data_IF_489932627531
#
_entry.id   IF_489932627531
#
_cell.length_a   1.000
_cell.length_b   1.000
_cell.length_c   1.000
_cell.angle_alpha   90.00
_cell.angle_beta   90.00
_cell.angle_gamma   90.00
#
_symmetry.space_group_name_H-M   'P 1'
#
loop_
_entity.id
_entity.type
_entity.pdbx_description
1 polymer ?
#
# COMPACT_ATOMS: atom_id res chain seq x y z
N UNK A 1 -84.49 33.79 -36.13
CA UNK A 1 -83.99 33.21 -37.42
C UNK A 1 -82.46 33.32 -37.53
N UNK A 2 -81.96 32.39 -37.95
CA UNK A 2 -80.30 32.12 -38.18
C UNK A 2 -79.53 32.93 -37.40
N UNK A 3 -78.44 31.84 -36.41
CA UNK A 3 -77.67 31.05 -36.80
C UNK A 3 -75.91 31.48 -36.74
N UNK A 4 -75.14 31.38 -35.75
CA UNK A 4 -73.49 30.98 -36.92
C UNK A 4 -72.91 32.29 -36.41
N UNK A 5 -71.70 32.04 -36.34
CA UNK A 5 -70.70 31.64 -35.60
C UNK A 5 -69.92 31.89 -34.90
N UNK A 6 -69.23 30.97 -33.82
CA UNK A 6 -68.01 31.30 -32.91
C UNK A 6 -66.85 31.02 -32.97
N UNK A 7 -65.90 31.31 -32.87
CA UNK A 7 -64.57 31.47 -33.62
C UNK A 7 -63.85 31.76 -32.37
N UNK A 8 -63.30 30.53 -31.38
CA UNK A 8 -62.45 30.17 -30.24
C UNK A 8 -60.78 30.50 -30.79
N UNK A 9 -60.09 31.07 -30.85
CA UNK A 9 -58.83 31.26 -30.97
C UNK A 9 -58.26 30.81 -29.39
N UNK A 10 -57.72 29.27 -30.06
CA UNK A 10 -57.06 28.33 -28.60
C UNK A 10 -55.67 29.09 -28.67
N UNK A 11 -55.33 29.74 -27.97
CA UNK A 11 -53.36 30.30 -27.92
C UNK A 11 -52.72 29.02 -27.43
N UNK A 12 -52.02 28.37 -27.72
CA UNK A 12 -51.65 27.33 -26.93
C UNK A 12 -50.47 27.42 -26.73
N UNK A 13 -49.73 28.20 -24.96
CA UNK A 13 -48.34 28.27 -24.75
C UNK A 13 -47.59 27.29 -24.61
N UNK A 14 -46.81 27.04 -25.67
CA UNK A 14 -45.30 25.96 -25.37
C UNK A 14 -44.97 26.42 -24.41
N UNK A 15 -44.77 25.84 -23.27
CA UNK A 15 -43.27 26.06 -22.19
C UNK A 15 -42.80 24.77 -22.59
N UNK A 16 -41.48 25.28 -22.71
CA UNK A 16 -40.13 24.74 -23.20
C UNK A 16 -39.82 24.65 -22.19
N UNK A 17 -39.91 23.37 -21.74
CA UNK A 17 -39.02 23.10 -20.25
C UNK A 17 -37.85 22.24 -20.06
N UNK A 18 -36.64 23.40 -20.26
CA UNK A 18 -35.19 23.25 -20.45
C UNK A 18 -34.98 22.12 -19.29
N UNK A 19 -35.08 20.78 -19.31
CA UNK A 19 -34.56 19.93 -18.55
C UNK A 19 -32.79 20.56 -18.74
N UNK A 20 -31.97 20.89 -18.27
CA UNK A 20 -30.43 20.46 -17.96
C UNK A 20 -30.41 19.18 -17.47
N UNK A 21 -29.79 18.33 -18.00
CA UNK A 21 -29.65 17.25 -17.88
C UNK A 21 -28.38 17.53 -17.00
N UNK A 22 -28.84 17.74 -15.81
CA UNK A 22 -27.30 17.50 -14.92
C UNK A 22 -26.64 16.53 -15.14
N UNK A 23 -25.49 16.01 -15.70
CA UNK A 23 -24.73 15.21 -15.62
C UNK A 23 -23.76 15.07 -14.14
N UNK A 24 -24.75 14.19 -12.97
CA UNK A 24 -24.41 13.62 -11.23
C UNK A 24 -23.39 13.28 -12.26
N UNK A 25 -21.94 14.19 -11.55
CA UNK A 25 -20.82 13.85 -11.30
C UNK A 25 -21.01 12.55 -10.80
N UNK A 26 -21.44 11.74 -10.38
CA UNK A 26 -21.06 10.12 -9.79
C UNK A 26 -19.12 10.56 -8.94
N UNK A 27 -18.83 11.57 -7.74
CA UNK A 27 -17.77 10.90 -6.78
C UNK A 27 -18.08 9.93 -6.50
N UNK A 28 -17.00 9.24 -7.16
CA UNK A 28 -16.50 8.00 -6.46
C UNK A 28 -15.80 7.77 -4.95
N UNK A 29 -16.45 6.94 -4.04
CA UNK A 29 -15.94 7.09 -2.98
C UNK A 29 -14.36 5.96 -3.05
N UNK A 30 -13.43 7.27 -2.41
CA UNK A 30 -12.08 6.50 -2.46
C UNK A 30 -11.62 5.56 -1.52
N UNK A 31 -13.12 5.18 -0.79
CA UNK A 31 -12.76 3.79 0.07
C UNK A 31 -13.38 2.62 -0.16
N UNK A 32 -14.28 2.67 -1.79
CA UNK A 32 -14.93 1.63 -2.65
C UNK A 32 -14.08 0.33 -2.66
N UNK A 33 -12.67 0.15 -3.14
CA UNK A 33 -12.05 -0.05 -3.26
C UNK A 33 -11.06 -1.49 -1.89
N UNK A 34 -11.29 -0.32 -0.84
CA UNK A 34 -10.45 -0.45 0.20
C UNK A 34 -11.30 -1.27 1.24
N UNK A 35 -10.33 -2.05 2.54
CA UNK A 35 -10.76 -2.58 3.23
C UNK A 35 -10.37 -1.71 4.32
N UNK A 36 -11.27 -1.81 5.77
CA UNK A 36 -10.59 -0.96 6.81
C UNK A 36 -10.38 -2.29 7.69
N UNK A 37 -9.15 -1.98 7.60
CA UNK A 37 -8.53 -2.74 8.76
C UNK A 37 -8.52 -2.31 10.53
N UNK A 38 -8.10 -1.08 10.56
CA UNK A 38 -8.58 -0.62 12.05
C UNK A 38 -9.01 1.11 11.79
N UNK A 39 -9.70 1.26 13.04
CA UNK A 39 -9.82 2.53 13.87
C UNK A 39 -9.68 2.74 15.61
N UNK A 40 -9.30 3.99 14.87
CA UNK A 40 -9.00 4.93 16.49
C UNK A 40 -9.04 6.58 16.95
N UNK A 41 -9.11 6.60 18.03
CA UNK A 41 -9.21 8.32 18.06
C UNK A 41 -7.41 8.68 18.47
N UNK A 42 -7.14 9.51 17.85
CA UNK A 42 -5.72 10.42 17.81
C UNK A 42 -5.44 11.41 18.80
N UNK A 43 -5.35 10.96 20.27
CA UNK A 43 -5.74 11.65 21.20
C UNK A 43 -4.83 12.67 21.32
N UNK A 44 -5.03 13.84 21.67
CA UNK A 44 -4.45 15.17 21.46
C UNK A 44 -4.59 15.85 20.58
N UNK A 45 -4.92 15.73 19.14
CA UNK A 45 -5.66 15.96 17.46
C UNK A 45 -7.11 16.20 17.47
N UNK A 46 -8.05 15.92 18.47
CA UNK A 46 -9.15 15.21 18.19
C UNK A 46 -9.41 14.74 16.71
N UNK A 47 -9.23 13.87 16.53
CA UNK A 47 -9.20 13.16 14.57
C UNK A 47 -9.78 11.69 15.19
N UNK A 48 -10.52 11.62 14.24
CA UNK A 48 -10.46 9.87 14.49
C UNK A 48 -9.67 9.83 13.10
N UNK A 49 -8.96 8.70 13.18
CA UNK A 49 -8.13 7.53 12.35
C UNK A 49 -8.49 6.84 11.78
N UNK A 50 -8.84 6.21 10.94
CA UNK A 50 -9.44 4.79 10.38
C UNK A 50 -7.56 4.33 9.49
N UNK A 51 -7.97 2.92 9.63
CA UNK A 51 -6.38 2.29 8.48
C UNK A 51 -7.34 1.86 7.75
N UNK A 52 -6.99 1.83 6.57
CA UNK A 52 -7.11 1.03 5.13
C UNK A 52 -6.42 0.48 4.22
N UNK A 53 -6.44 -0.68 3.55
CA UNK A 53 -5.94 -1.41 2.64
C UNK A 53 -6.82 -2.17 1.53
N UNK A 54 -6.07 -2.31 0.17
CA UNK A 54 -6.82 -2.75 -0.92
C UNK A 54 -6.84 -4.62 -0.54
N UNK A 55 -5.92 -4.96 0.44
CA UNK A 55 -6.11 -6.46 0.79
C UNK A 55 -6.26 -6.66 2.45
N UNK A 56 -6.60 -8.00 2.90
CA UNK A 56 -6.12 -8.06 4.36
C UNK A 56 -4.55 -7.96 4.53
N UNK A 57 -3.93 -7.55 5.80
CA UNK A 57 -2.45 -7.95 6.00
C UNK A 57 -2.11 -8.88 5.55
N UNK A 58 -0.70 -8.58 4.94
CA UNK A 58 0.05 -10.32 5.24
C UNK A 58 1.79 -10.03 5.63
N UNK A 59 2.20 -10.82 6.00
CA UNK A 59 3.89 -10.16 5.75
C UNK A 59 4.21 -9.86 4.17
N UNK A 60 5.16 -9.07 3.96
CA UNK A 60 5.27 -8.84 2.68
C UNK A 60 5.24 -6.96 2.82
N UNK A 61 5.75 -6.13 1.57
CA UNK A 61 5.13 -4.64 1.43
C UNK A 61 3.71 -4.97 1.48
N UNK A 62 2.93 -3.82 2.18
CA UNK A 62 1.45 -3.58 2.14
C UNK A 62 1.39 -1.63 1.82
N UNK A 63 0.79 -2.15 0.60
CA UNK A 63 -0.09 -0.30 0.49
C UNK A 63 -1.24 -0.48 1.66
N UNK A 64 -0.91 0.80 1.74
CA UNK A 64 -1.73 1.27 3.13
C UNK A 64 -2.50 2.80 2.74
N UNK A 65 -3.79 3.06 3.67
CA UNK A 65 -4.19 4.30 3.62
C UNK A 65 -4.77 5.34 4.77
N UNK A 66 -4.09 5.99 4.60
CA UNK A 66 -4.59 6.99 6.50
C UNK A 66 -6.04 7.87 5.87
N UNK A 67 -7.32 7.39 6.62
CA UNK A 67 -8.46 8.08 6.76
C UNK A 67 -8.42 9.02 7.91
N UNK A 68 -8.55 10.24 7.85
CA UNK A 68 -8.83 11.15 9.15
C UNK A 68 -10.18 11.70 8.80
N UNK A 69 -10.77 11.91 9.99
CA UNK A 69 -11.78 12.34 9.95
C UNK A 69 -12.29 13.33 11.36
N UNK A 70 -12.35 15.14 11.26
CA UNK A 70 -12.64 15.57 12.76
C UNK A 70 -13.53 14.91 13.68
N UNK A 71 -13.07 14.96 14.62
CA UNK A 71 -13.65 14.08 16.25
C UNK A 71 -15.04 14.21 16.66
N UNK A 72 -15.01 16.08 16.31
CA UNK A 72 -16.07 16.83 16.65
C UNK A 72 -17.69 17.45 15.26
N UNK A 73 -16.98 17.42 14.27
CA UNK A 73 -17.71 17.94 13.11
C UNK A 73 -17.94 16.83 12.32
N UNK A 74 -17.10 15.52 12.58
CA UNK A 74 -17.21 14.39 11.08
C UNK A 74 -16.94 14.07 9.74
N UNK A 75 -16.10 15.65 10.05
CA UNK A 75 -15.84 16.27 8.52
C UNK A 75 -14.60 15.64 8.11
N UNK A 76 -14.22 15.15 7.04
CA UNK A 76 -12.76 15.03 6.34
C UNK A 76 -11.99 16.24 6.50
N UNK A 77 -10.48 15.29 7.34
CA UNK A 77 -9.33 16.73 7.74
C UNK A 77 -8.43 15.88 6.27
N UNK A 78 -8.35 17.11 5.12
CA UNK A 78 -7.47 16.77 3.82
C UNK A 78 -6.27 17.15 4.09
N UNK A 79 -5.99 18.07 5.32
CA UNK A 79 -4.57 18.41 5.06
C UNK A 79 -3.82 18.21 6.41
N UNK A 80 -2.94 17.29 6.71
CA UNK A 80 -2.60 16.90 8.20
C UNK A 80 -0.77 16.89 7.80
N UNK A 81 -0.07 16.47 8.72
CA UNK A 81 0.66 15.55 8.69
C UNK A 81 0.74 14.40 9.16
N UNK A 82 1.32 13.64 9.30
CA UNK A 82 0.67 11.86 9.15
C UNK A 82 2.25 11.35 9.17
N UNK A 83 2.44 10.75 10.31
CA UNK A 83 3.53 9.39 10.33
C UNK A 83 3.10 8.54 10.78
N UNK A 84 3.34 7.45 10.41
CA UNK A 84 3.38 5.64 10.52
C UNK A 84 4.30 5.45 11.55
N UNK A 85 3.87 3.97 12.27
CA UNK A 85 5.15 3.26 13.08
C UNK A 85 4.60 1.89 13.74
N UNK A 86 4.46 1.07 12.52
CA UNK A 86 4.32 -0.67 12.83
C UNK A 86 5.28 -0.98 14.09
N UNK A 87 4.59 -1.63 14.87
CA UNK A 87 5.00 -1.78 16.11
C UNK A 87 4.62 -3.29 16.23
N UNK A 88 5.18 -4.53 16.24
CA UNK A 88 5.02 -5.89 17.14
C UNK A 88 5.83 -6.10 18.11
N UNK A 89 4.64 -6.30 19.19
CA UNK A 89 5.38 -6.71 20.77
C UNK A 89 5.19 -8.27 20.78
N UNK A 90 6.37 -8.72 20.95
CA UNK A 90 6.48 -9.92 21.11
C UNK A 90 7.05 -10.69 22.67
N UNK A 91 6.26 -11.82 23.23
CA UNK A 91 6.79 -12.50 24.03
C UNK A 91 7.58 -13.41 23.99
N UNK A 92 8.92 -13.87 24.19
CA UNK A 92 10.20 -14.82 23.55
C UNK A 92 10.20 -15.62 25.25
N UNK A 93 9.73 -16.46 25.31
CA UNK A 93 9.69 -17.56 26.65
C UNK A 93 9.81 -16.24 27.65
N UNK A 94 9.23 -15.65 28.09
CA UNK A 94 8.76 -14.65 29.19
C UNK A 94 9.87 -13.43 28.90
N UNK A 95 10.56 -13.07 28.33
CA UNK A 95 11.12 -11.91 27.67
C UNK A 95 10.66 -11.26 26.39
N UNK A 96 9.70 -10.14 27.24
CA UNK A 96 9.38 -9.13 26.12
C UNK A 96 10.40 -8.54 25.02
N UNK A 97 9.99 -8.57 23.88
CA UNK A 97 11.14 -7.44 22.44
C UNK A 97 9.97 -7.28 21.72
N UNK A 98 10.19 -5.71 21.55
CA UNK A 98 9.57 -5.23 20.30
C UNK A 98 10.32 -4.85 19.14
N UNK A 99 9.76 -4.86 18.21
CA UNK A 99 10.39 -4.30 16.68
C UNK A 99 9.33 -3.79 16.18
N UNK A 100 10.43 -2.70 15.43
CA UNK A 100 9.05 -2.20 14.22
C UNK A 100 9.36 -2.80 12.48
N UNK A 101 8.91 -2.06 11.80
CA UNK A 101 9.35 -2.40 10.22
C UNK A 101 9.68 -1.15 9.22
N UNK A 102 10.33 -1.82 8.00
CA UNK A 102 10.50 -0.49 7.18
C UNK A 102 8.90 0.11 6.97
N UNK A 103 8.74 1.06 7.10
CA UNK A 103 7.57 2.10 6.67
C UNK A 103 7.98 3.17 5.56
N UNK A 104 6.99 3.47 4.62
CA UNK A 104 6.91 4.90 4.12
C UNK A 104 5.71 5.75 4.36
N UNK A 105 6.43 6.78 4.94
CA UNK A 105 5.15 7.76 5.58
C UNK A 105 4.23 7.92 3.86
N UNK A 106 3.26 9.41 4.01
CA UNK A 106 2.39 9.73 3.60
C UNK A 106 3.86 10.75 2.81
N UNK A 107 4.16 11.10 0.99
CA UNK A 107 5.08 12.32 0.60
C UNK A 107 4.28 13.64 0.96
N UNK A 108 3.05 13.50 1.31
CA UNK A 108 2.43 15.40 1.16
C UNK A 108 1.55 15.29 2.42
N UNK A 109 1.49 16.08 3.13
CA UNK A 109 0.51 16.80 4.03
C UNK A 109 -1.04 17.00 3.48
N UNK A 110 -1.17 17.09 1.74
CA UNK A 110 -2.47 17.09 1.15
C UNK A 110 -2.90 15.29 1.38
N UNK A 111 -4.36 15.33 1.68
CA UNK A 111 -4.72 13.82 1.04
C UNK A 111 -5.27 13.78 -0.45
N UNK A 112 -4.67 12.79 -0.90
CA UNK A 112 -4.86 12.40 -2.00
C UNK A 112 -6.51 11.58 -2.61
N UNK A 113 -7.76 12.44 -3.02
CA UNK A 113 -9.17 11.89 -2.75
C UNK A 113 -9.34 11.24 -1.00
N UNK A 114 -8.90 12.48 -0.12
CA UNK A 114 -9.55 12.39 0.89
C UNK A 114 -8.76 11.54 2.10
N UNK A 115 -7.62 10.22 1.09
CA UNK A 115 -6.09 9.76 1.95
C UNK A 115 -5.02 9.71 1.95
N UNK A 116 -4.54 9.48 3.16
CA UNK A 116 -2.72 9.85 2.73
C UNK A 116 -2.66 8.12 2.54
N UNK A 117 -2.01 8.09 1.11
CA UNK A 117 -1.20 7.03 1.03
C UNK A 117 0.30 6.76 2.08
N UNK A 118 0.20 5.31 2.54
CA UNK A 118 1.46 5.08 3.21
C UNK A 118 1.89 3.76 2.90
N UNK A 119 2.93 3.24 3.53
CA UNK A 119 3.45 2.10 3.45
C UNK A 119 4.14 1.35 4.48
N UNK A 120 3.60 -0.08 4.76
CA UNK A 120 4.44 -0.70 5.57
C UNK A 120 5.19 -1.78 4.89
N UNK A 121 6.26 -2.76 5.22
CA UNK A 121 7.02 -4.16 5.29
C UNK A 121 7.17 -5.19 6.78
N UNK A 122 6.10 -5.47 6.56
CA UNK A 122 5.40 -6.53 7.88
C UNK A 122 6.47 -7.57 7.53
N UNK A 123 7.40 -7.72 8.66
CA UNK A 123 8.69 -9.10 8.65
C UNK A 123 8.28 -10.08 8.79
N UNK A 124 6.96 -10.04 10.02
CA UNK A 124 6.83 -11.50 10.57
C UNK A 124 5.06 -11.56 10.96
N UNK A 125 4.33 -12.68 10.53
CA UNK A 125 3.35 -12.51 10.63
C UNK A 125 2.62 -12.58 12.38
N UNK A 126 1.32 -11.73 12.68
CA UNK A 126 0.80 -11.96 13.94
C UNK A 126 0.89 -13.85 14.68
N UNK A 127 0.85 -14.26 15.99
CA UNK A 127 1.44 -15.06 16.47
C UNK A 127 0.35 -15.13 18.10
N UNK A 128 -0.79 -15.31 17.79
CA UNK A 128 -1.50 -15.25 18.83
C UNK A 128 -0.99 -13.85 20.34
N UNK A 129 -1.08 -14.30 21.11
CA UNK A 129 -0.85 -13.73 22.48
C UNK A 129 0.89 -13.41 22.27
N UNK A 130 1.47 -14.22 21.75
CA UNK A 130 3.26 -14.13 21.93
C UNK A 130 3.89 -13.11 20.76
N UNK A 131 2.80 -12.63 19.55
CA UNK A 131 3.51 -11.70 18.29
C UNK A 131 2.00 -11.06 17.97
N UNK A 132 2.00 -9.73 18.70
CA UNK A 132 0.73 -8.75 18.17
C UNK A 132 1.72 -7.39 17.04
N UNK A 133 1.07 -7.50 16.55
CA UNK A 133 1.24 -6.21 15.73
C UNK A 133 -0.28 -4.87 16.15
N UNK A 134 0.74 -3.98 16.22
CA UNK A 134 0.02 -2.31 16.30
C UNK A 134 0.56 -1.51 15.64
N UNK A 135 -0.74 -0.52 14.84
CA UNK A 135 -0.17 0.64 13.65
C UNK A 135 -0.33 1.75 14.72
N UNK A 136 0.76 2.29 14.97
CA UNK A 136 0.38 3.80 15.78
C UNK A 136 0.40 4.71 14.81
N UNK A 137 -0.42 6.22 14.63
CA UNK A 137 -0.40 7.00 13.95
C UNK A 137 -0.05 8.28 14.39
N UNK A 138 0.63 8.83 14.14
CA UNK A 138 0.28 10.34 14.48
C UNK A 138 0.07 11.26 13.54
N UNK A 139 -0.92 11.47 14.33
CA UNK A 139 -1.26 13.08 13.54
C UNK A 139 -1.27 14.61 13.88
N UNK A 140 -0.92 15.61 13.52
CA UNK A 140 -0.78 16.56 13.78
C UNK A 140 -1.30 17.75 12.76
N UNK A 141 -3.06 18.21 13.02
CA UNK A 141 -3.81 19.06 11.64
C UNK A 141 -2.60 20.34 11.64
N UNK A 142 -3.27 20.95 10.80
CA UNK A 142 -2.56 22.51 10.32
C UNK A 142 -3.02 23.49 11.51
N UNK A 143 -1.96 23.91 12.20
CA UNK A 143 -1.94 24.90 12.71
C UNK A 143 -1.86 23.93 14.30
N UNK A 144 -1.70 23.23 14.66
CA UNK A 144 -1.64 22.75 15.88
C UNK A 144 -0.13 22.18 16.09
N UNK A 145 0.72 22.98 17.34
CA UNK A 145 2.26 22.29 18.00
C UNK A 145 2.20 20.94 17.97
N UNK A 146 1.32 20.41 18.61
CA UNK A 146 1.67 18.71 18.83
C UNK A 146 0.88 18.07 17.92
N UNK A 147 2.10 16.10 18.00
CA UNK A 147 0.97 15.50 17.45
C UNK A 147 -0.42 14.76 18.38
N UNK A 148 -1.50 14.42 17.92
CA UNK A 148 -2.36 13.28 18.67
C UNK A 148 -1.57 12.31 18.05
N UNK A 149 -1.91 10.86 18.83
CA UNK A 149 -1.72 9.65 18.66
C UNK A 149 -2.70 8.55 18.96
N UNK A 150 -2.92 7.81 17.66
CA UNK A 150 -3.64 6.70 17.29
C UNK A 150 -2.89 5.67 17.65
N UNK A 151 -3.83 4.55 18.61
CA UNK A 151 -3.19 3.46 18.54
C UNK A 151 -3.83 2.52 17.84
N UNK A 152 -3.74 1.17 17.02
CA UNK A 152 -4.87 0.45 16.51
C UNK A 152 -3.88 -0.98 16.69
N UNK A 153 -4.75 -2.30 17.02
CA UNK A 153 -3.95 -3.34 17.08
C UNK A 153 -4.88 -3.76 15.43
N UNK A 154 -3.66 -4.39 15.13
CA UNK A 154 -3.76 -5.18 13.77
C UNK A 154 -3.39 -6.77 13.65
N UNK A 155 -4.20 -7.28 12.78
CA UNK A 155 -3.25 -8.42 11.85
C UNK A 155 -2.44 -8.50 11.12
N UNK A 156 -1.55 -9.11 11.21
CA UNK A 156 -1.14 -9.70 10.00
C UNK A 156 -0.69 -11.28 9.75
N UNK A 157 -1.19 -11.58 8.26
CA UNK A 157 -1.23 -12.81 8.15
C UNK A 157 0.09 -13.63 7.70
N UNK A 158 0.64 -14.66 7.75
CA UNK A 158 1.64 -15.22 6.72
C UNK A 158 1.52 -15.11 5.19
N UNK A 159 1.81 -14.63 4.38
CA UNK A 159 1.91 -14.56 3.13
C UNK A 159 2.44 -15.93 2.41
N UNK A 160 1.33 -16.65 1.77
CA UNK A 160 1.67 -18.01 0.88
C UNK A 160 1.67 -17.02 -0.71
N UNK A 161 2.56 -17.40 -1.44
CA UNK A 161 4.16 -17.39 -1.20
C UNK A 161 4.35 -16.23 -0.45
N UNK A 162 6.11 -16.64 -0.09
CA UNK A 162 6.60 -15.32 0.73
C UNK A 162 6.62 -14.51 -0.14
N UNK A 163 6.69 -12.69 0.66
CA UNK A 163 6.62 -11.98 -0.23
C UNK A 163 7.56 -10.82 0.36
N UNK A 164 8.53 -11.39 1.59
CA UNK A 164 9.58 -10.62 2.21
C UNK A 164 10.18 -11.22 2.26
N UNK A 165 11.99 -11.19 2.61
CA UNK A 165 13.03 -11.80 3.07
C UNK A 165 13.91 -10.77 3.96
N UNK A 166 14.00 -11.88 4.86
CA UNK A 166 15.10 -11.21 5.75
C UNK A 166 16.63 -11.90 5.94
N UNK A 167 17.73 -11.50 5.59
CA UNK A 167 18.92 -12.16 5.17
C UNK A 167 19.88 -10.98 5.48
N UNK A 168 21.33 -12.01 5.82
CA UNK A 168 22.40 -11.42 5.87
C UNK A 168 23.09 -10.84 4.29
N UNK A 169 23.39 -9.94 3.97
CA UNK A 169 23.83 -9.71 2.59
C UNK A 169 25.43 -10.40 2.60
N UNK A 170 26.19 -10.45 1.08
CA UNK A 170 27.65 -10.77 1.21
C UNK A 170 28.86 -9.54 2.09
N UNK A 171 28.01 -8.55 2.00
CA UNK A 171 29.01 -7.66 3.23
C UNK A 171 28.68 -7.27 4.11
N UNK A 172 27.57 -8.43 4.76
CA UNK A 172 27.23 -8.36 6.03
C UNK A 172 26.57 -7.65 6.60
N UNK A 173 25.85 -6.87 5.48
CA UNK A 173 24.90 -6.16 6.21
C UNK A 173 23.31 -7.50 6.04
N UNK A 174 22.89 -6.89 7.33
CA UNK A 174 21.35 -7.03 7.21
C UNK A 174 20.48 -6.11 6.52
N UNK A 175 19.95 -7.13 5.76
CA UNK A 175 18.52 -6.38 4.80
C UNK A 175 17.48 -7.36 4.60
N UNK A 176 16.24 -6.31 4.11
CA UNK A 176 14.62 -6.43 4.02
C UNK A 176 14.80 -6.77 2.67
N UNK A 177 14.45 -7.61 2.07
CA UNK A 177 13.80 -7.31 0.58
C UNK A 177 12.16 -7.90 0.36
N UNK A 178 11.49 -6.88 -0.27
CA UNK A 178 10.24 -7.01 -0.15
C UNK A 178 9.39 -7.13 -1.59
N UNK A 179 8.75 -8.27 -1.98
CA UNK A 179 8.13 -8.10 -3.26
C UNK A 179 6.99 -6.90 -3.30
N UNK A 180 7.12 -6.64 -4.30
CA UNK A 180 5.54 -5.53 -4.43
C UNK A 180 4.77 -5.94 -5.76
N UNK A 181 5.44 -6.00 -6.68
CA UNK A 181 4.51 -6.70 -8.14
C UNK A 181 5.73 -7.76 -9.13
N UNK A 182 4.67 -8.11 -10.11
CA UNK A 182 2.91 -8.48 -9.85
C UNK A 182 2.74 -8.53 -8.93
N UNK A 183 1.59 -8.38 -8.65
CA UNK A 183 0.14 -8.82 -7.19
C UNK A 183 -0.46 -9.90 -8.04
N UNK A 184 -0.69 -9.63 -9.13
CA UNK A 184 -1.81 -10.54 -10.09
C UNK A 184 -0.98 -10.40 -11.59
N UNK A 185 -0.27 -11.74 -11.28
CA UNK A 185 0.75 -11.24 -13.25
C UNK A 185 -0.35 -12.14 -13.84
N UNK A 186 -0.13 -12.20 -15.18
CA UNK A 186 -0.55 -13.18 -15.80
C UNK A 186 0.25 -12.92 -17.29
N UNK A 187 0.21 -14.11 -18.61
CA UNK A 187 1.13 -14.20 -19.49
C UNK A 187 1.63 -12.95 -20.27
N UNK A 188 2.91 -13.30 -20.64
CA UNK A 188 3.38 -11.88 -21.36
C UNK A 188 3.89 -11.13 -19.97
N UNK A 189 4.64 -9.44 -20.44
CA UNK A 189 5.20 -8.96 -19.54
C UNK A 189 4.44 -8.31 -18.97
N UNK A 190 4.81 -8.30 -17.45
CA UNK A 190 4.29 -7.56 -16.29
C UNK A 190 5.59 -6.53 -16.02
N UNK A 191 5.34 -5.77 -15.19
CA UNK A 191 5.51 -4.38 -14.30
C UNK A 191 6.51 -5.48 -13.22
N UNK A 192 8.10 -5.25 -12.96
CA UNK A 192 7.91 -5.99 -11.28
C UNK A 192 8.32 -4.71 -10.67
N UNK A 193 8.27 -4.94 -9.20
CA UNK A 193 8.94 -3.93 -8.61
C UNK A 193 9.32 -4.61 -7.70
N UNK A 194 10.54 -4.47 -6.42
CA UNK A 194 10.91 -4.89 -5.29
C UNK A 194 11.57 -3.85 -4.15
N UNK A 195 11.35 -3.80 -2.92
CA UNK A 195 11.54 -2.57 -2.01
C UNK A 195 12.84 -3.59 -1.29
N UNK A 196 14.20 -2.50 -1.23
CA UNK A 196 15.27 -2.64 -0.43
C UNK A 196 15.55 -1.74 0.65
N UNK A 197 15.57 -2.69 2.00
CA UNK A 197 15.60 -1.63 3.57
C UNK A 197 16.94 -2.86 3.53
N UNK A 198 17.58 -1.80 4.65
CA UNK A 198 18.69 -2.17 5.42
C UNK A 198 18.13 -2.20 7.08
N UNK A 199 18.17 -3.10 7.64
CA UNK A 199 18.23 -3.73 9.11
C UNK A 199 19.36 -3.15 9.83
N UNK A 200 19.18 -1.83 10.19
CA UNK A 200 20.21 -1.06 11.34
C UNK A 200 19.97 -1.74 12.33
N UNK A 201 18.60 -1.61 13.32
CA UNK A 201 18.75 -1.91 14.30
C UNK A 201 17.18 -2.41 14.67
N UNK A 202 16.21 -2.71 15.58
CA UNK A 202 15.11 -3.23 15.68
C UNK A 202 13.97 -2.09 15.49
N UNK A 203 14.49 -1.00 14.94
CA UNK A 203 13.41 -0.04 14.97
C UNK A 203 13.50 1.13 13.68
N UNK A 204 14.94 1.01 13.03
CA UNK A 204 15.51 1.87 12.11
C UNK A 204 15.67 1.10 10.84
N UNK A 205 15.03 1.33 9.76
CA UNK A 205 15.18 0.59 8.40
C UNK A 205 15.37 1.37 7.20
N UNK A 206 15.73 2.29 6.92
CA UNK A 206 16.91 2.85 5.61
C UNK A 206 16.82 2.25 4.07
N UNK A 207 15.78 2.47 3.53
CA UNK A 207 16.17 2.21 1.89
C UNK A 207 17.73 2.42 1.89
N UNK A 208 17.82 0.97 0.90
CA UNK A 208 19.00 0.27 0.21
C UNK A 208 19.54 0.82 -1.21
N UNK A 209 19.79 2.04 -1.80
CA UNK A 209 19.81 2.69 -2.66
C UNK A 209 21.15 2.40 -3.64
N UNK A 210 21.80 1.16 -3.41
CA UNK A 210 22.93 1.13 -3.94
C UNK A 210 23.60 -0.05 -4.51
N UNK A 211 22.25 -0.68 -4.58
CA UNK A 211 22.32 -2.46 -4.96
C UNK A 211 22.28 -2.48 -7.10
N UNK A 212 22.93 -3.20 -7.21
CA UNK A 212 23.16 -3.46 -8.87
C UNK A 212 22.58 -4.86 -8.65
N UNK A 213 20.98 -4.94 -9.54
CA UNK A 213 20.12 -5.87 -9.26
C UNK A 213 20.05 -6.78 -10.52
N UNK A 214 20.26 -7.92 -10.78
CA UNK A 214 19.79 -8.82 -11.99
C UNK A 214 18.90 -9.88 -11.57
N UNK A 215 17.91 -9.84 -12.22
CA UNK A 215 16.65 -10.70 -11.99
C UNK A 215 16.77 -12.19 -13.49
N UNK A 216 16.10 -12.81 -12.88
CA UNK A 216 16.03 -14.07 -13.92
C UNK A 216 15.09 -15.30 -13.57
N UNK A 217 13.78 -15.15 -14.15
CA UNK A 217 12.57 -16.10 -14.01
C UNK A 217 12.80 -17.28 -14.54
N UNK A 218 12.15 -18.08 -14.00
CA UNK A 218 12.29 -19.83 -14.28
C UNK A 218 11.24 -20.40 -14.02
N UNK A 219 10.69 -21.62 -14.21
CA UNK A 219 10.08 -22.67 -14.12
C UNK A 219 10.75 -23.68 -13.38
N UNK A 220 10.99 -24.02 -12.13
CA UNK A 220 11.92 -24.83 -11.35
C UNK A 220 11.67 -26.78 -11.90
N UNK A 221 10.61 -26.58 -12.34
CA UNK A 221 10.16 -28.24 -12.42
C UNK A 221 10.31 -28.56 -13.97
N UNK A 222 10.92 -27.57 -15.22
CA UNK A 222 11.32 -28.01 -16.01
C UNK A 222 12.87 -27.23 -16.40
N UNK A 223 13.11 -26.41 -15.76
CA UNK A 223 14.25 -25.69 -15.91
C UNK A 223 13.73 -24.34 -16.84
N UNK A 224 13.23 -23.72 -17.31
CA UNK A 224 12.44 -23.04 -18.13
C UNK A 224 12.59 -21.60 -17.77
N UNK A 225 13.41 -20.67 -18.47
CA UNK A 225 13.14 -19.50 -18.08
C UNK A 225 12.42 -18.93 -19.18
N UNK A 226 12.30 -17.13 -18.95
CA UNK A 226 11.72 -16.41 -20.11
C UNK A 226 12.27 -15.15 -20.93
N UNK A 227 12.07 -15.10 -21.90
CA UNK A 227 12.97 -13.78 -22.89
C UNK A 227 12.36 -12.30 -22.59
N UNK A 228 12.71 -11.38 -22.98
CA UNK A 228 12.48 -9.78 -22.52
C UNK A 228 12.27 -9.75 -21.42
N UNK A 229 13.22 -10.39 -20.17
CA UNK A 229 13.11 -8.98 -18.93
C UNK A 229 14.19 -7.84 -19.13
N UNK A 230 13.50 -7.06 -18.35
CA UNK A 230 14.45 -5.93 -17.94
C UNK A 230 14.68 -6.11 -16.36
N UNK A 231 15.84 -6.09 -15.95
CA UNK A 231 16.61 -6.15 -14.72
C UNK A 231 15.67 -4.41 -13.89
N UNK A 232 15.86 -5.19 -12.47
CA UNK A 232 14.75 -3.74 -11.90
C UNK A 232 15.90 -2.60 -11.37
N UNK A 233 15.97 -1.26 -11.60
CA UNK A 233 16.40 -0.13 -11.74
C UNK A 233 16.23 0.28 -10.51
N UNK A 234 16.91 1.14 -9.46
CA UNK A 234 16.82 2.19 -8.76
C UNK A 234 15.71 3.01 -9.15
N UNK A 235 14.93 3.75 -8.75
CA UNK A 235 13.98 4.55 -8.99
C UNK A 235 13.70 5.57 -7.67
N UNK A 236 13.49 5.23 -6.12
CA UNK A 236 13.90 6.35 -5.37
C UNK A 236 13.55 5.26 -4.01
N UNK A 237 14.06 5.75 -2.87
CA UNK A 237 13.80 5.25 -1.51
C UNK A 237 13.63 3.43 -1.42
N UNK A 238 14.86 2.97 -2.09
CA UNK A 238 15.22 1.58 -1.93
C UNK A 238 14.12 0.71 -3.37
N UNK A 239 12.94 1.37 -3.93
CA UNK A 239 12.32 0.89 -4.65
C UNK A 239 13.36 0.68 -6.01
N UNK A 240 13.35 -0.74 -6.78
CA UNK A 240 14.19 -1.12 -7.60
C UNK A 240 12.86 -1.42 -8.97
N UNK A 241 12.81 -1.16 -9.83
CA UNK A 241 11.38 -1.09 -10.94
C UNK A 241 12.13 -1.68 -12.13
N UNK A 242 11.59 -2.63 -12.67
CA UNK A 242 11.59 -3.61 -13.65
C UNK A 242 10.54 -3.89 -14.55
N UNK A 243 11.43 -5.44 -15.30
CA UNK A 243 10.19 -5.89 -16.20
C UNK A 243 10.13 -7.55 -16.58
N UNK A 244 8.79 -8.09 -15.69
CA UNK A 244 9.43 -9.81 -15.99
C UNK A 244 8.20 -10.30 -16.78
N UNK A 245 8.83 -10.85 -17.56
CA UNK A 245 7.92 -11.98 -18.44
C UNK A 245 7.72 -13.00 -18.18
N UNK A 246 6.41 -13.74 -18.31
CA UNK A 246 5.76 -14.92 -18.12
C UNK A 246 5.47 -15.69 -19.26
N UNK A 247 5.68 -16.76 -19.53
CA UNK A 247 5.43 -17.37 -21.08
C UNK A 247 4.31 -18.51 -21.36
N UNK A 248 4.28 -18.65 -19.77
CA UNK A 248 2.62 -19.61 -19.45
C UNK A 248 2.65 -19.34 -17.98
N UNK A 249 0.71 -19.87 -17.70
CA UNK A 249 1.20 -20.03 -16.48
C UNK A 249 1.47 -21.61 -15.59
N UNK A 250 1.41 -21.23 -14.46
CA UNK A 250 2.17 -22.23 -13.35
C UNK A 250 3.34 -21.75 -12.63
N UNK A 251 4.11 -22.33 -11.60
CA UNK A 251 5.13 -21.79 -10.73
C UNK A 251 6.49 -21.17 -11.20
N UNK A 252 6.47 -19.92 -10.76
CA UNK A 252 7.31 -19.34 -11.56
C UNK A 252 8.34 -19.06 -9.74
N UNK A 253 9.44 -18.54 -10.25
CA UNK A 253 10.71 -18.31 -9.09
C UNK A 253 11.33 -17.20 -9.84
N UNK A 254 11.09 -16.05 -9.41
CA UNK A 254 12.04 -14.82 -9.69
C UNK A 254 13.49 -15.00 -9.11
N UNK A 255 14.30 -15.49 -9.69
CA UNK A 255 15.74 -15.83 -9.29
C UNK A 255 16.44 -13.83 -9.31
N UNK A 256 17.20 -13.58 -7.95
CA UNK A 256 17.59 -12.14 -7.59
C UNK A 256 18.73 -11.81 -7.05
N UNK A 257 19.92 -11.66 -7.90
CA UNK A 257 21.46 -11.57 -7.56
C UNK A 257 21.59 -9.56 -7.48
N UNK A 258 21.74 -9.34 -6.01
CA UNK A 258 21.94 -8.08 -5.44
C UNK A 258 23.21 -7.88 -5.61
N UNK A 259 24.31 -7.20 -6.49
CA UNK A 259 25.74 -6.45 -6.08
C UNK A 259 26.13 -5.09 -5.93
N UNK A 260 27.13 -5.16 -4.79
CA UNK A 260 26.89 -4.29 -4.27
C UNK A 260 28.68 -3.95 -3.78
N UNK A 261 29.24 -2.85 -3.91
CA UNK A 261 30.69 -3.02 -4.07
C UNK A 261 31.27 -4.21 -4.86
N UNK A 262 31.18 -5.30 -5.57
CA UNK A 262 31.53 -6.39 -6.02
C UNK A 262 31.61 -7.16 -5.34
N UNK A 263 29.92 -6.90 -4.44
CA UNK A 263 30.07 -8.55 -3.78
C UNK A 263 28.65 -9.31 -3.75
N UNK A 264 28.29 -10.02 -4.50
CA UNK A 264 27.12 -10.67 -4.69
C UNK A 264 26.23 -11.75 -3.57
N UNK A 265 24.70 -11.05 -3.40
CA UNK A 265 24.22 -11.67 -2.63
C UNK A 265 23.04 -12.37 -2.97
N UNK A 266 22.58 -13.37 -3.18
CA UNK A 266 21.64 -14.12 -4.32
C UNK A 266 19.92 -14.37 -3.02
N UNK A 267 19.07 -14.00 -3.72
CA UNK A 267 17.70 -14.08 -3.05
C UNK A 267 16.66 -14.94 -4.28
N UNK A 268 15.63 -15.30 -4.14
CA UNK A 268 14.68 -15.63 -5.05
C UNK A 268 12.47 -15.29 -4.64
N UNK A 269 12.21 -15.14 -5.25
CA UNK A 269 10.50 -15.01 -5.07
C UNK A 269 10.23 -16.25 -5.67
N UNK A 270 9.13 -16.89 -5.05
CA UNK A 270 8.13 -17.74 -5.76
C UNK A 270 6.73 -17.04 -6.01
N UNK A 271 6.61 -17.39 -7.25
CA UNK A 271 5.07 -16.69 -7.89
C UNK A 271 4.12 -17.78 -8.01
N UNK A 272 2.96 -18.27 -7.81
CA UNK A 272 2.08 -18.84 -8.46
C UNK A 272 1.07 -17.87 -9.24
N UNK A 273 1.41 -18.63 -10.50
CA UNK A 273 0.57 -18.08 -11.32
C UNK A 273 -0.68 -18.75 -12.03
#
# INVERSE_FOLDING_TARGET
MKKILFLVLAFAGTVLSSCQKDSDITIEDPKKNLIKIADAFAIGSATKVELWSGTELNTGYQKLYIALTDSASGKAVNRSSVQILPMMDMDLNGVKMSHSAPLENPESMDADNTLFPCAAVFTMPSSGESGKWKMIVMVKKEGQTKYGKAEMAIQVKQSQPERVKNMTAADGSKIIIAYISPSSPKVGVNDFEIAVFKKLDMMTFPAEDNYSITMTPEMPSMGHGSPNNVNPVLTKNGHYKGKVNFTMTGDWRINLVLNKEGKSTTSFFDLLF
#
